data_IF_263283229171
#
_entry.id   IF_263283229171
#
_cell.length_a   1.000
_cell.length_b   1.000
_cell.length_c   1.000
_cell.angle_alpha   90.00
_cell.angle_beta   90.00
_cell.angle_gamma   90.00
#
_symmetry.space_group_name_H-M   'P 1'
#
loop_
_entity.id
_entity.type
_entity.pdbx_description
1 polymer ?
#
# COMPACT_ATOMS: atom_id res chain seq x y z
N UNK A 1 18.81 -7.44 0.11
CA UNK A 1 17.08 -7.33 0.20
C UNK A 1 17.19 -6.27 1.22
N UNK A 2 16.24 -5.29 1.90
CA UNK A 2 16.25 -4.98 3.15
C UNK A 2 14.53 -5.52 3.26
N UNK A 3 14.09 -5.34 4.69
CA UNK A 3 12.73 -5.70 5.39
C UNK A 3 12.34 -3.99 5.35
N UNK A 4 10.99 -4.25 5.33
CA UNK A 4 10.22 -2.55 5.45
C UNK A 4 9.23 -2.89 6.46
N UNK A 5 8.71 -2.07 7.40
CA UNK A 5 7.24 -2.35 7.74
C UNK A 5 5.93 -1.80 6.64
N UNK A 6 5.17 -2.56 7.00
CA UNK A 6 3.81 -2.42 6.41
C UNK A 6 2.57 -2.49 7.12
N UNK A 7 2.07 -1.26 6.76
CA UNK A 7 0.63 -0.79 7.88
C UNK A 7 -0.17 -0.72 6.33
N UNK A 8 -1.59 -0.19 6.85
CA UNK A 8 -2.55 0.21 5.93
C UNK A 8 -3.12 1.27 6.54
N UNK A 9 -4.14 2.14 5.97
CA UNK A 9 -5.14 3.34 6.26
C UNK A 9 -6.06 3.32 5.06
N UNK A 10 -7.14 3.72 5.33
CA UNK A 10 -8.18 4.02 4.84
C UNK A 10 -9.17 5.46 4.62
N UNK A 11 -10.38 5.77 4.43
CA UNK A 11 -10.88 6.70 4.27
C UNK A 11 -11.22 7.33 5.97
N UNK A 12 -11.31 6.69 6.92
CA UNK A 12 -11.72 7.24 8.40
C UNK A 12 -10.55 7.83 8.58
N UNK A 13 -9.31 7.22 8.36
CA UNK A 13 -8.15 7.97 9.18
C UNK A 13 -7.02 8.47 8.22
N UNK A 14 -7.29 8.89 7.09
CA UNK A 14 -6.60 9.43 6.16
C UNK A 14 -6.74 10.91 6.76
N UNK A 15 -6.26 11.95 6.52
CA UNK A 15 -5.97 13.09 7.59
C UNK A 15 -5.95 14.03 6.27
N UNK A 16 -6.87 15.04 6.37
CA UNK A 16 -8.40 14.91 6.69
C UNK A 16 -9.00 13.53 5.59
N UNK A 17 -10.32 13.03 6.75
CA UNK A 17 -10.43 11.85 6.29
C UNK A 17 -11.49 11.91 5.00
N UNK A 18 -11.29 11.13 4.00
CA UNK A 18 -11.51 11.04 2.60
C UNK A 18 -10.47 10.38 1.64
N UNK A 19 -10.51 10.40 0.24
CA UNK A 19 -9.59 9.61 -0.74
C UNK A 19 -8.61 10.61 -0.60
N UNK A 20 -8.64 11.87 -0.27
CA UNK A 20 -7.24 12.81 -0.97
C UNK A 20 -5.74 12.17 -0.65
N UNK A 21 -5.27 12.30 -1.98
CA UNK A 21 -4.12 12.13 -2.07
C UNK A 21 -2.83 13.11 -2.25
N UNK A 22 -1.53 13.51 -2.05
CA UNK A 22 -0.81 14.35 -1.82
C UNK A 22 -0.28 14.11 -3.40
N UNK A 23 0.08 13.69 -4.55
CA UNK A 23 -0.13 13.09 -5.83
C UNK A 23 -0.89 12.64 -6.92
N UNK A 24 -0.83 13.91 -8.11
CA UNK A 24 -2.07 13.18 -9.08
C UNK A 24 -0.74 12.76 -10.10
N UNK A 25 -1.06 11.18 -10.09
CA UNK A 25 -0.20 10.39 -10.99
C UNK A 25 -1.37 9.68 -12.47
N UNK A 26 -2.13 11.22 -12.77
CA UNK A 26 -3.10 10.61 -13.69
C UNK A 26 -4.39 10.24 -13.25
N UNK A 27 -4.95 10.12 -12.23
CA UNK A 27 -6.09 10.02 -11.09
C UNK A 27 -7.12 10.78 -10.62
N UNK A 28 -6.18 12.32 -10.51
CA UNK A 28 -7.15 13.51 -9.62
C UNK A 28 -7.37 13.42 -8.47
N UNK A 29 -5.69 13.48 -7.92
CA UNK A 29 -6.26 13.19 -6.54
C UNK A 29 -6.95 12.25 -5.92
N UNK A 30 -6.88 11.41 -6.15
CA UNK A 30 -7.86 10.10 -5.21
C UNK A 30 -7.18 9.29 -5.24
N UNK A 31 -7.26 8.25 -3.87
CA UNK A 31 -6.57 7.34 -3.14
C UNK A 31 -7.86 6.43 -4.34
N UNK A 32 -6.63 5.31 -4.51
CA UNK A 32 -7.68 3.67 -5.31
C UNK A 32 -6.88 2.65 -5.65
N UNK A 33 -7.51 2.18 -6.87
CA UNK A 33 -6.79 1.61 -7.94
C UNK A 33 -7.08 0.08 -7.61
N UNK A 34 -7.23 -1.17 -8.55
CA UNK A 34 -7.16 -2.21 -8.28
C UNK A 34 -5.77 -3.10 -7.98
N UNK A 35 -4.91 -2.97 -8.20
CA UNK A 35 -3.97 -3.41 -8.05
C UNK A 35 -3.04 -3.98 -9.08
N UNK A 36 -3.65 -3.99 -9.99
CA UNK A 36 -2.58 -4.42 -11.50
C UNK A 36 -1.77 -3.23 -11.85
N UNK A 37 -0.95 -3.87 -12.91
CA UNK A 37 0.23 -2.81 -13.22
C UNK A 37 -0.05 -1.24 -13.78
N UNK A 38 -2.00 -1.75 -14.45
CA UNK A 38 -2.11 -0.38 -15.49
C UNK A 38 -2.93 0.47 -14.53
N UNK A 39 -3.13 -0.14 -13.55
CA UNK A 39 -4.36 0.14 -12.66
C UNK A 39 -3.97 0.12 -10.67
N UNK A 40 -2.68 0.39 -10.41
CA UNK A 40 -1.57 0.12 -8.83
C UNK A 40 -2.97 0.44 -7.83
N UNK A 41 -2.83 -0.06 -6.47
CA UNK A 41 -3.37 0.89 -5.86
C UNK A 41 -2.36 1.30 -5.07
N UNK A 42 -2.97 2.98 -4.59
CA UNK A 42 -2.33 3.84 -3.84
C UNK A 42 -1.65 3.35 -2.28
N UNK A 43 -0.31 3.56 -2.25
CA UNK A 43 0.26 3.99 -1.12
C UNK A 43 0.72 5.15 -0.47
N UNK A 44 1.15 5.10 0.79
CA UNK A 44 1.46 6.23 1.19
C UNK A 44 2.83 5.99 1.65
N UNK A 45 3.77 6.75 2.03
CA UNK A 45 5.17 6.43 2.31
C UNK A 45 6.19 7.99 2.89
N UNK A 46 7.60 7.85 2.77
CA UNK A 46 8.06 9.25 3.52
C UNK A 46 8.21 10.11 1.88
N UNK A 47 8.66 11.20 1.86
CA UNK A 47 9.28 11.76 0.72
C UNK A 47 10.75 11.44 0.74
N UNK A 48 11.53 11.21 -0.33
CA UNK A 48 12.61 10.67 -0.68
C UNK A 48 13.03 8.78 -0.57
N UNK A 49 11.88 8.39 0.20
CA UNK A 49 12.38 6.95 -0.18
C UNK A 49 11.65 6.26 -0.89
N UNK A 50 10.66 6.47 -2.12
CA UNK A 50 10.21 6.68 -3.46
C UNK A 50 10.19 7.51 -4.50
N UNK A 51 10.50 7.40 -5.50
CA UNK A 51 9.92 8.54 -6.49
C UNK A 51 8.75 8.88 -6.52
N UNK A 52 8.26 9.93 -6.65
CA UNK A 52 6.53 10.38 -7.03
C UNK A 52 6.08 9.20 -8.15
N UNK A 53 5.06 9.07 -7.98
CA UNK A 53 4.80 8.31 -8.84
C UNK A 53 5.03 6.66 -9.12
N UNK A 54 6.17 6.19 -8.43
CA UNK A 54 6.90 5.17 -8.82
C UNK A 54 5.98 3.81 -8.29
N UNK A 55 6.01 3.24 -9.16
CA UNK A 55 5.50 1.39 -9.32
C UNK A 55 6.00 0.53 -8.79
N UNK A 56 5.85 0.22 -7.69
CA UNK A 56 6.57 -1.32 -6.86
C UNK A 56 5.52 -1.90 -7.10
N UNK A 57 6.03 -3.42 -6.80
CA UNK A 57 5.14 -4.61 -6.67
C UNK A 57 5.10 -5.31 -5.48
N UNK A 58 3.84 -5.50 -4.50
CA UNK A 58 4.22 -6.05 -2.93
C UNK A 58 3.78 -7.31 -3.06
N UNK A 59 4.78 -8.56 -3.16
CA UNK A 59 4.04 -9.72 -2.76
C UNK A 59 3.35 -10.14 -1.86
N UNK A 60 3.33 -9.27 -0.57
CA UNK A 60 2.31 -9.88 0.39
C UNK A 60 0.83 -9.64 -0.11
N UNK A 61 0.93 -8.39 -0.86
CA UNK A 61 -0.65 -8.23 -1.22
C UNK A 61 -0.67 -8.88 -2.53
N UNK A 62 0.56 -9.24 -3.39
CA UNK A 62 0.24 -9.52 -4.62
C UNK A 62 -0.57 -8.76 -5.41
N UNK A 63 -0.08 -7.25 -4.95
CA UNK A 63 -0.53 -6.08 -6.26
C UNK A 63 0.68 -5.59 -6.66
N UNK A 64 0.40 -4.65 -7.47
CA UNK A 64 1.32 -3.27 -7.79
C UNK A 64 0.73 -1.98 -6.98
N UNK A 65 2.04 -1.39 -6.07
CA UNK A 65 1.33 0.01 -5.92
C UNK A 65 1.90 0.95 -6.39
N UNK A 66 1.59 1.92 -6.46
CA UNK A 66 1.96 3.27 -6.92
C UNK A 66 1.89 4.44 -5.46
N UNK A 67 3.09 4.82 -5.05
CA UNK A 67 3.68 6.07 -4.52
C UNK A 67 2.92 7.59 -4.70
N UNK A 68 1.66 7.11 -4.39
CA UNK A 68 0.68 8.98 -4.15
C UNK A 68 0.71 9.85 -3.42
N UNK A 69 0.45 8.85 -2.18
CA UNK A 69 0.60 9.87 -1.04
C UNK A 69 1.32 9.76 -0.37
N UNK A 70 1.30 11.26 0.98
CA UNK A 70 1.79 11.22 2.02
C UNK A 70 1.47 10.43 3.64
N UNK A 71 3.11 10.04 3.96
CA UNK A 71 2.61 9.83 5.46
C UNK A 71 3.52 10.20 6.47
N UNK A 72 2.85 10.27 7.67
CA UNK A 72 3.60 10.99 8.64
C UNK A 72 4.59 10.64 9.46
N UNK A 73 3.52 9.20 9.32
CA UNK A 73 5.00 7.91 10.74
C UNK A 73 5.88 8.00 9.62
N UNK A 74 5.70 7.28 8.83
CA UNK A 74 6.25 6.77 7.50
C UNK A 74 7.80 8.03 7.48
N UNK A 75 7.31 9.05 7.44
CA UNK A 75 8.26 10.02 7.58
C UNK A 75 9.28 10.30 8.33
N UNK A 76 8.22 10.08 10.13
CA UNK A 76 9.02 10.30 11.50
C UNK A 76 10.49 9.49 11.21
N UNK A 77 10.10 7.90 10.79
CA UNK A 77 10.35 6.68 10.50
C UNK A 77 11.31 6.88 9.81
N UNK A 78 11.32 7.63 8.52
CA UNK A 78 12.63 7.52 7.40
C UNK A 78 13.41 8.72 8.04
N UNK A 79 13.22 9.79 9.08
CA UNK A 79 13.71 10.72 9.69
C UNK A 79 14.72 9.97 10.77
N UNK A 80 14.38 8.75 11.30
CA UNK A 80 14.70 8.17 12.45
C UNK A 80 15.79 6.93 11.64
N UNK A 81 16.94 6.88 10.52
CA UNK A 81 17.49 6.23 10.32
C UNK A 81 16.84 5.48 9.10
N UNK A 82 16.24 5.84 8.45
CA UNK A 82 15.81 5.20 6.94
C UNK A 82 15.15 4.39 7.67
N UNK A 83 14.30 4.32 8.04
CA UNK A 83 13.60 2.75 8.50
C UNK A 83 12.31 3.13 7.69
N UNK A 84 12.02 1.92 6.73
CA UNK A 84 11.81 2.13 5.29
C UNK A 84 10.09 1.44 5.77
N UNK A 85 9.24 2.57 5.05
CA UNK A 85 7.95 2.33 5.85
C UNK A 85 7.05 2.46 4.90
N UNK A 86 5.80 1.33 4.17
CA UNK A 86 4.45 2.08 3.54
C UNK A 86 3.45 1.53 3.83
N UNK A 87 2.45 2.68 4.07
CA UNK A 87 0.91 2.44 4.53
C UNK A 87 0.22 2.36 3.14
N UNK A 88 -0.94 1.18 3.22
CA UNK A 88 -1.23 1.38 1.69
C UNK A 88 -2.83 1.42 1.91
N UNK A 89 -3.41 1.87 1.17
CA UNK A 89 -4.51 2.34 1.05
C UNK A 89 -5.85 1.16 1.07
N UNK A 90 -6.76 0.94 1.84
CA UNK A 90 -7.62 -0.16 1.78
C UNK A 90 -8.53 -0.18 1.54
N UNK A 91 -9.31 1.34 1.39
CA UNK A 91 -10.74 1.04 0.90
C UNK A 91 -11.31 1.85 -0.22
N UNK A 92 -12.51 2.29 -0.32
CA UNK A 92 -13.18 3.09 -1.36
C UNK A 92 -13.29 4.25 -1.10
N UNK A 93 -13.01 4.92 -2.47
CA UNK A 93 -12.88 6.17 -2.49
C UNK A 93 -14.00 6.94 -2.21
N UNK A 94 -15.79 6.25 -2.04
CA UNK A 94 -16.70 6.93 -1.47
C UNK A 94 -17.03 6.33 -0.26
N UNK A 95 -16.74 5.36 0.30
CA UNK A 95 -17.36 5.01 1.44
C UNK A 95 -16.62 5.01 3.06
N UNK A 96 -16.55 5.70 3.60
CA UNK A 96 -16.10 5.84 5.14
C UNK A 96 -16.47 4.09 5.65
N UNK A 97 -15.54 3.39 5.99
CA UNK A 97 -15.79 2.35 6.90
C UNK A 97 -15.35 2.23 8.32
N UNK A 98 -15.56 3.46 8.50
CA UNK A 98 -15.69 4.15 9.83
C UNK A 98 -14.46 2.95 11.14
N UNK A 99 -14.35 3.20 12.20
CA UNK A 99 -13.93 1.98 12.78
C UNK A 99 -13.88 0.39 12.54
N UNK A 100 -14.53 0.08 11.77
CA UNK A 100 -14.94 -0.90 11.25
C UNK A 100 -13.67 -1.18 9.98
N UNK A 101 -13.14 -0.41 8.98
CA UNK A 101 -12.24 -0.42 8.09
C UNK A 101 -10.84 0.30 9.03
N UNK A 102 -10.96 0.63 10.09
CA UNK A 102 -9.91 0.78 10.84
C UNK A 102 -9.34 -0.16 12.03
N UNK A 103 -10.30 -1.43 12.62
CA UNK A 103 -10.38 -2.93 12.72
C UNK A 103 -9.21 -3.61 11.46
N UNK A 104 -9.90 -3.39 10.20
CA UNK A 104 -9.49 -4.32 8.87
C UNK A 104 -7.70 -3.82 8.58
N UNK A 105 -7.50 -2.21 8.58
CA UNK A 105 -5.83 -2.01 8.78
C UNK A 105 -5.15 -2.59 9.61
N UNK A 106 -5.22 -2.65 10.82
CA UNK A 106 -4.44 -2.93 12.06
C UNK A 106 -4.79 -4.69 11.64
N UNK A 107 -5.98 -5.40 11.08
CA UNK A 107 -5.92 -6.74 10.93
C UNK A 107 -4.92 -6.97 9.70
N UNK A 108 -4.83 -6.46 9.04
CA UNK A 108 -3.84 -6.60 7.93
C UNK A 108 -2.51 -6.51 7.89
N UNK A 109 -1.96 -5.52 8.87
CA UNK A 109 -0.63 -5.17 9.15
C UNK A 109 -0.04 -6.32 9.52
N UNK A 110 1.21 -6.61 8.89
CA UNK A 110 1.72 -7.79 9.20
C UNK A 110 2.98 -7.14 10.74
N UNK A 111 3.79 -8.27 10.95
CA UNK A 111 4.98 -7.33 12.17
C UNK A 111 5.58 -6.72 11.46
N UNK A 112 6.47 -5.89 12.62
CA UNK A 112 7.16 -4.98 12.11
C UNK A 112 8.21 -5.01 11.44
N UNK A 113 8.99 -4.43 10.24
CA UNK A 113 9.80 -4.61 9.04
C UNK A 113 10.06 -6.52 9.19
N UNK A 114 8.81 -6.65 8.64
CA UNK A 114 8.96 -8.22 7.94
C UNK A 114 8.55 -8.50 6.47
N UNK A 115 8.23 -7.39 5.86
CA UNK A 115 7.64 -7.32 3.99
C UNK A 115 9.38 -6.85 3.68
N UNK A 116 8.75 -7.27 2.68
CA UNK A 116 9.48 -6.53 0.99
C UNK A 116 8.93 -6.15 0.02
N UNK A 117 9.28 -5.45 -1.12
CA UNK A 117 9.07 -4.89 -2.05
C UNK A 117 9.65 -5.20 -3.25
N UNK A 118 9.34 -4.89 -4.21
CA UNK A 118 9.73 -5.50 -5.86
C UNK A 118 9.83 -3.32 -6.68
N UNK A 119 11.24 -3.23 -6.72
CA UNK A 119 11.24 -2.13 -7.34
C UNK A 119 11.59 -2.30 -8.84
N UNK A 120 10.41 -1.34 -9.99
CA UNK A 120 11.07 -1.34 -11.33
C UNK A 120 10.19 -3.29 -11.65
N UNK A 121 9.22 -3.55 -11.12
CA UNK A 121 8.78 -4.83 -11.11
C UNK A 121 8.51 -5.36 -12.65
N UNK A 122 8.48 -6.38 -13.31
CA UNK A 122 7.69 -6.96 -14.56
C UNK A 122 6.37 -6.49 -14.82
N UNK A 123 5.52 -6.12 -15.83
CA UNK A 123 4.01 -5.57 -15.83
C UNK A 123 3.44 -7.50 -15.77
N UNK A 124 3.51 -8.46 -15.51
CA UNK A 124 3.03 -9.61 -15.74
C UNK A 124 3.22 -10.43 -14.75
N UNK A 125 3.12 -10.04 -13.29
CA UNK A 125 3.70 -10.72 -11.84
C UNK A 125 1.95 -10.95 -11.54
N UNK A 126 1.83 -12.13 -10.60
CA UNK A 126 0.51 -12.54 -10.46
C UNK A 126 -0.07 -11.74 -9.37
N UNK A 127 -1.39 -11.17 -10.08
CA UNK A 127 -1.80 -10.14 -9.24
C UNK A 127 -3.54 -10.77 -8.52
N UNK A 128 -3.75 -9.63 -7.12
CA UNK A 128 -5.25 -10.37 -6.76
C UNK A 128 -5.72 -9.06 -7.06
N UNK A 129 -6.77 -8.97 -7.47
CA UNK A 129 -7.27 -7.44 -7.60
C UNK A 129 -8.64 -7.64 -6.42
N UNK A 130 -8.46 -8.56 -5.45
CA UNK A 130 -9.63 -8.47 -4.46
C UNK A 130 -9.37 -7.30 -3.62
N UNK A 131 -10.58 -6.40 -3.71
CA UNK A 131 -10.51 -5.30 -3.00
C UNK A 131 -10.07 -5.51 -1.30
N UNK A 132 -9.28 -4.77 0.08
CA UNK A 132 -8.88 -5.22 1.09
C UNK A 132 -9.80 -5.12 2.13
N UNK A 133 -10.61 -3.97 1.91
CA UNK A 133 -12.14 -3.61 2.45
C UNK A 133 -13.06 -3.43 1.58
N UNK A 134 -13.99 -4.20 1.93
CA UNK A 134 -15.50 -3.43 1.16
C UNK A 134 -16.39 -4.22 1.78
N UNK A 135 -17.78 -3.57 1.74
CA UNK A 135 -19.18 -4.03 2.17
C UNK A 135 -18.85 -4.51 3.99
N UNK A 136 -18.18 -3.70 4.66
CA UNK A 136 -17.18 -4.01 5.78
C UNK A 136 -16.92 -5.27 6.18
N UNK A 137 -16.52 -5.84 5.19
CA UNK A 137 -16.00 -7.43 5.44
C UNK A 137 -14.03 -6.87 5.04
N UNK A 138 -13.08 -7.32 6.24
CA UNK A 138 -11.98 -6.90 6.02
C UNK A 138 -11.25 -8.72 5.00
N UNK A 139 -10.27 -8.32 4.41
CA UNK A 139 -9.62 -9.20 3.14
C UNK A 139 -8.47 -10.12 3.44
N UNK A 140 -8.32 -10.48 5.27
CA UNK A 140 -7.46 -11.05 5.57
C UNK A 140 -6.57 -12.70 5.06
N UNK A 141 -7.70 -13.17 4.02
CA UNK A 141 -7.50 -14.40 3.58
C UNK A 141 -6.75 -13.98 1.74
N UNK A 142 -6.29 -12.73 2.01
CA UNK A 142 -6.03 -12.47 0.16
C UNK A 142 -4.92 -11.48 0.95
N UNK A 143 -3.93 -11.78 1.68
CA UNK A 143 -2.47 -11.51 2.09
C UNK A 143 -1.74 -12.92 1.87
N UNK A 144 -0.39 -12.98 1.62
CA UNK A 144 0.35 -14.01 0.73
C UNK A 144 1.67 -13.80 1.98
N UNK A 145 1.83 -14.66 3.06
CA UNK A 145 2.70 -14.02 3.71
C UNK A 145 4.17 -15.11 3.46
N UNK A 146 3.49 -16.30 2.76
CA UNK A 146 4.58 -17.34 2.24
C UNK A 146 5.70 -16.91 1.29
N UNK A 147 5.40 -16.14 0.51
CA UNK A 147 6.35 -15.80 -1.09
C UNK A 147 7.68 -15.76 -0.63
N UNK A 148 8.40 -16.49 -1.79
CA UNK A 148 9.83 -16.11 -2.24
C UNK A 148 9.77 -14.84 -2.93
N UNK A 149 10.59 -13.92 -2.67
CA UNK A 149 10.89 -13.05 -3.23
C UNK A 149 11.76 -13.01 -4.61
N UNK A 150 12.41 -14.27 -4.62
CA UNK A 150 13.36 -14.31 -5.77
C UNK A 150 12.23 -15.02 -6.94
N UNK A 151 11.31 -15.37 -6.73
CA UNK A 151 10.06 -15.46 -7.91
C UNK A 151 9.52 -14.57 -8.52
N UNK A 152 9.58 -12.91 -7.84
CA UNK A 152 9.49 -11.95 -8.38
C UNK A 152 10.41 -11.17 -9.40
N UNK A 153 11.63 -11.19 -8.94
CA UNK A 153 12.84 -10.21 -9.53
C UNK A 153 13.63 -11.25 -10.64
N UNK A 154 12.70 -10.80 -11.59
CA UNK A 154 13.09 -11.31 -12.87
C UNK A 154 14.69 -10.70 -13.00
N UNK A 155 15.93 -10.85 -13.61
CA UNK A 155 17.45 -10.45 -13.75
C UNK A 155 17.39 -9.75 -15.02
#
# INVERSE_FOLDING_TARGET
MGYMTHTFYGYPDNDPPGPAIAYDCGRGYSAGGTGTYSDPLTFASAEGEFDQCEVIYDPYLRKYLRYEDYCQACTDDWADGQKRHLDVWTGSATVNGGDVQIGCENDLTPGEQSQTIVRRPADDLPVDTTPLFANGQCRTDHVYSSYNIDDYCTY
#
